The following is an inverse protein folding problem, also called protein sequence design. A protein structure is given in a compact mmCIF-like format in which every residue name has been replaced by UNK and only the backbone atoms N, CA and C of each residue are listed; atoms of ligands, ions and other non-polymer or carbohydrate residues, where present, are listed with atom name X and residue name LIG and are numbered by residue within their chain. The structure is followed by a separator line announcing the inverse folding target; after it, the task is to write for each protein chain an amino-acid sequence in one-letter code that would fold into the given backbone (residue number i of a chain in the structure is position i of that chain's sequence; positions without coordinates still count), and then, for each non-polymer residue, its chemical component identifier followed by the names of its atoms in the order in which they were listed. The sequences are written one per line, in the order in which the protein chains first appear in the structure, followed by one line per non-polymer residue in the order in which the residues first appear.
data_IF_035632114953
#
_entry.id   IF_035632114953
#
_cell.length_a   1.000
_cell.length_b   1.000
_cell.length_c   1.000
_cell.angle_alpha   90.00
_cell.angle_beta   90.00
_cell.angle_gamma   90.00
#
_symmetry.space_group_name_H-M   'P 1'
#
loop_
_entity.id
_entity.type
_entity.pdbx_description
1 polymer ?
#
# COMPACT_ATOMS: atom_id res chain seq x y z
N UNK A 1 -20.85 -1.91 -1.38
CA UNK A 1 -22.21 -1.36 -0.88
C UNK A 1 -22.79 -2.41 -0.76
N UNK A 2 -23.65 -3.22 0.16
CA UNK A 2 -24.55 -4.72 0.49
C UNK A 2 -25.28 -4.00 0.69
N UNK A 3 -26.87 -5.09 0.66
CA UNK A 3 -28.16 -4.72 0.68
C UNK A 3 -28.70 -5.86 1.43
N UNK A 4 -29.02 -6.25 2.29
CA UNK A 4 -29.57 -7.89 2.93
C UNK A 4 -30.68 -8.51 3.50
N UNK A 5 -31.16 -9.08 2.33
CA UNK A 5 -32.58 -9.41 2.77
C UNK A 5 -32.92 -10.65 2.96
N UNK A 6 -33.43 -10.79 4.88
CA UNK A 6 -33.52 -12.11 5.35
C UNK A 6 -34.91 -12.28 5.74
N UNK A 7 -35.04 -13.79 5.77
CA UNK A 7 -36.58 -13.34 6.51
C UNK A 7 -36.39 -13.67 7.97
N UNK A 8 -37.84 -12.35 8.52
CA UNK A 8 -38.00 -12.35 9.61
C UNK A 8 -39.22 -12.63 10.39
N UNK A 9 -39.48 -12.32 11.64
CA UNK A 9 -40.97 -12.96 12.24
C UNK A 9 -42.18 -12.42 11.36
N UNK A 10 -43.03 -13.26 11.91
CA UNK A 10 -44.77 -12.77 11.37
C UNK A 10 -44.52 -12.80 9.79
N UNK A 11 -44.06 -13.71 8.89
CA UNK A 11 -44.15 -13.23 7.51
C UNK A 11 -43.34 -12.03 6.73
N UNK A 12 -42.69 -11.53 7.47
CA UNK A 12 -41.74 -10.15 7.13
C UNK A 12 -40.40 -10.40 7.03
N UNK A 13 -39.47 -9.51 6.32
CA UNK A 13 -38.60 -9.54 5.59
C UNK A 13 -37.85 -8.34 6.68
N UNK A 14 -36.32 -8.79 6.77
CA UNK A 14 -35.88 -8.02 7.50
C UNK A 14 -34.91 -7.63 6.07
N UNK A 15 -34.63 -5.89 6.25
CA UNK A 15 -33.71 -5.55 5.09
C UNK A 15 -32.71 -4.62 5.68
N UNK A 16 -31.32 -5.07 5.82
CA UNK A 16 -30.19 -4.40 6.03
C UNK A 16 -29.38 -3.66 5.05
N UNK A 17 -28.52 -2.45 4.98
CA UNK A 17 -27.78 -2.08 4.21
C UNK A 17 -26.92 -1.34 4.54
N UNK A 18 -25.93 -1.16 4.15
CA UNK A 18 -24.18 -0.58 4.00
C UNK A 18 -24.23 0.37 3.10
N UNK A 19 -24.09 1.30 2.94
CA UNK A 19 -23.82 2.46 1.62
C UNK A 19 -22.97 3.76 2.49
N UNK A 20 -22.31 4.25 0.97
CA UNK A 20 -21.89 5.71 1.18
C UNK A 20 -23.03 6.38 1.00
N UNK A 21 -22.52 8.02 1.48
CA UNK A 21 -23.88 9.24 1.97
C UNK A 21 -24.84 9.12 1.01
N UNK A 22 -24.53 8.81 -0.37
CA UNK A 22 -25.16 9.80 -1.97
C UNK A 22 -25.69 8.50 -1.69
N UNK A 23 -25.77 6.81 -1.78
CA UNK A 23 -26.32 5.54 -2.02
C UNK A 23 -27.69 5.62 -0.86
N UNK A 24 -26.93 5.54 0.20
CA UNK A 24 -27.80 5.34 1.68
C UNK A 24 -28.97 6.21 1.36
N UNK A 25 -28.93 7.53 0.66
CA UNK A 25 -30.54 8.51 0.83
C UNK A 25 -31.59 8.21 -0.10
N UNK A 26 -30.35 7.23 -1.80
CA UNK A 26 -31.26 6.75 -2.72
C UNK A 26 -32.10 4.74 -1.93
N UNK A 27 -31.38 4.12 -1.15
CA UNK A 27 -31.62 2.84 -0.52
C UNK A 27 -32.98 3.32 0.06
N UNK A 28 -32.87 4.51 1.11
CA UNK A 28 -33.73 4.67 2.37
C UNK A 28 -34.99 4.98 1.47
N UNK A 29 -35.06 5.77 0.53
CA UNK A 29 -36.19 6.49 -0.50
C UNK A 29 -36.62 5.10 -1.04
N UNK A 30 -35.82 4.26 -1.62
CA UNK A 30 -36.55 3.03 -1.90
C UNK A 30 -37.35 1.95 -1.10
N UNK A 31 -36.38 1.91 0.02
CA UNK A 31 -37.13 1.09 1.20
C UNK A 31 -38.47 2.38 1.84
N UNK A 32 -38.85 3.66 1.74
CA UNK A 32 -40.15 4.38 1.86
C UNK A 32 -41.17 4.29 1.48
N UNK A 33 -40.88 3.33 -0.02
CA UNK A 33 -41.91 3.25 -1.04
C UNK A 33 -42.74 2.47 -0.98
N UNK A 34 -42.27 1.03 0.20
CA UNK A 34 -42.71 0.02 0.26
C UNK A 34 -43.74 -0.17 1.60
N UNK A 35 -44.98 -0.41 1.03
CA UNK A 35 -46.17 -0.22 2.09
C UNK A 35 -46.17 -0.99 3.27
N UNK A 36 -46.75 -0.96 4.51
CA UNK A 36 -46.80 -1.36 5.56
C UNK A 36 -45.46 -1.79 6.34
N UNK A 37 -44.28 -0.83 6.09
CA UNK A 37 -42.80 -1.59 6.30
C UNK A 37 -42.69 -0.37 7.67
N UNK A 38 -41.50 -0.97 8.91
CA UNK A 38 -41.76 -0.80 9.65
C UNK A 38 -40.03 -0.82 10.18
N UNK A 39 -39.29 0.33 10.89
CA UNK A 39 -38.22 0.39 11.07
C UNK A 39 -38.27 -0.21 12.62
N UNK A 40 -37.36 -0.99 13.10
CA UNK A 40 -36.75 -1.85 14.31
C UNK A 40 -35.39 -1.48 14.97
N UNK A 41 -35.74 -0.50 15.70
CA UNK A 41 -34.05 0.34 16.04
C UNK A 41 -33.39 -0.51 16.86
N UNK A 42 -33.79 -1.57 17.70
CA UNK A 42 -32.99 -2.43 18.60
C UNK A 42 -32.39 -3.38 17.33
N UNK A 43 -32.62 -3.40 16.62
CA UNK A 43 -31.85 -4.69 15.75
C UNK A 43 -30.92 -3.76 13.92
N UNK A 44 -31.60 -2.39 14.75
CA UNK A 44 -31.11 -1.10 13.52
C UNK A 44 -31.32 -2.20 11.56
N UNK A 45 -32.67 -2.57 12.01
CA UNK A 45 -32.70 -3.04 9.85
C UNK A 45 -34.54 -2.14 9.77
N UNK A 46 -35.00 -2.34 8.71
CA UNK A 46 -36.51 -2.35 8.02
C UNK A 46 -36.98 -3.25 8.18
N UNK A 47 -38.18 -3.61 8.64
CA UNK A 47 -39.27 -4.74 8.42
C UNK A 47 -40.04 -4.56 7.47
N UNK A 48 -39.69 -5.16 6.23
CA UNK A 48 -41.01 -5.14 5.11
C UNK A 48 -41.45 -6.41 5.12
N UNK A 49 -43.26 -6.72 4.45
CA UNK A 49 -44.09 -7.37 4.42
C UNK A 49 -43.60 -8.76 3.34
N UNK A 50 -43.36 -10.10 3.55
CA UNK A 50 -42.83 -10.61 2.48
C UNK A 50 -43.78 -11.40 1.62
N UNK A 51 -44.17 -10.22 1.43
CA UNK A 51 -45.31 -10.54 0.10
C UNK A 51 -44.63 -10.06 -1.16
N UNK A 52 -44.98 -10.86 -2.20
CA UNK A 52 -44.52 -10.64 -3.72
C UNK A 52 -44.68 -9.19 -4.25
N UNK A 53 -45.69 -8.36 -3.47
CA UNK A 53 -45.96 -7.07 -4.20
C UNK A 53 -44.89 -6.30 -3.31
N UNK A 54 -44.95 -6.48 -2.27
CA UNK A 54 -43.99 -5.77 -0.98
C UNK A 54 -42.29 -5.40 -1.49
N UNK A 55 -42.17 -6.91 -2.24
CA UNK A 55 -40.87 -7.29 -2.80
C UNK A 55 -40.38 -6.73 -4.04
N UNK A 56 -41.45 -7.12 -5.20
CA UNK A 56 -41.27 -6.25 -6.06
C UNK A 56 -40.95 -4.27 -6.30
N UNK A 57 -41.86 -4.06 -5.99
CA UNK A 57 -41.96 -2.31 -5.24
C UNK A 57 -40.03 -2.16 -4.79
N UNK A 58 -39.66 -3.23 -3.42
CA UNK A 58 -38.72 -2.56 -2.96
C UNK A 58 -37.42 -2.83 -4.32
N UNK A 59 -37.54 -4.02 -4.81
CA UNK A 59 -36.75 -4.09 -5.96
C UNK A 59 -36.43 -3.42 -6.70
N UNK A 60 -37.27 -2.69 -7.69
CA UNK A 60 -37.57 -2.10 -8.62
C UNK A 60 -37.64 -0.79 -8.52
N UNK A 61 -38.10 -0.28 -7.29
CA UNK A 61 -37.19 1.31 -6.60
C UNK A 61 -35.80 1.15 -6.64
N UNK A 62 -35.10 0.17 -6.17
CA UNK A 62 -33.66 -0.16 -5.88
C UNK A 62 -32.79 -0.53 -7.54
N UNK A 63 -33.63 -0.97 -8.17
CA UNK A 63 -33.24 -0.57 -9.59
C UNK A 63 -33.28 0.14 -10.53
N UNK A 64 -34.60 0.89 -10.08
CA UNK A 64 -34.23 1.91 -10.91
C UNK A 64 -33.83 3.52 -10.35
N UNK A 65 -32.78 3.57 -9.32
CA UNK A 65 -31.85 4.22 -8.83
C UNK A 65 -30.35 3.70 -9.06
N UNK A 66 -30.12 2.44 -10.40
CA UNK A 66 -28.97 2.31 -10.78
C UNK A 66 -28.07 1.18 -9.52
N UNK A 67 -29.33 0.55 -9.01
CA UNK A 67 -28.48 -1.02 -8.38
C UNK A 67 -28.90 -1.85 -8.93
N UNK A 68 -28.23 -2.99 -8.99
CA UNK A 68 -28.41 -4.19 -9.88
C UNK A 68 -29.42 -5.05 -9.93
N UNK A 69 -29.43 -5.78 -10.62
CA UNK A 69 -30.68 -6.94 -10.71
C UNK A 69 -30.48 -7.75 -10.25
N UNK A 70 -31.40 -8.74 -9.21
CA UNK A 70 -31.11 -9.79 -8.78
C UNK A 70 -32.04 -10.72 -9.50
N UNK A 71 -31.73 -12.35 -9.77
CA UNK A 71 -32.40 -13.17 -10.44
C UNK A 71 -33.84 -13.21 -9.92
N UNK A 72 -35.20 -12.47 -10.56
CA UNK A 72 -36.36 -12.64 -10.44
C UNK A 72 -36.91 -13.95 -10.17
N UNK A 73 -36.57 -15.08 -10.25
CA UNK A 73 -36.65 -16.55 -9.97
C UNK A 73 -36.29 -17.16 -8.28
N UNK A 74 -35.29 -16.13 -7.78
CA UNK A 74 -34.58 -16.83 -6.51
C UNK A 74 -35.47 -15.77 -5.52
N UNK A 75 -36.11 -14.78 -5.93
CA UNK A 75 -37.00 -13.89 -5.17
C UNK A 75 -38.70 -14.53 -5.10
N UNK A 76 -39.01 -15.13 -6.01
CA UNK A 76 -40.26 -15.84 -5.98
C UNK A 76 -40.58 -17.04 -5.41
N UNK A 77 -39.36 -17.53 -4.97
CA UNK A 77 -39.51 -19.13 -4.57
C UNK A 77 -38.87 -19.05 -2.83
N UNK A 78 -38.41 -17.83 -2.55
CA UNK A 78 -38.41 -17.58 -0.96
C UNK A 78 -39.77 -16.91 -0.24
N UNK A 79 -40.51 -16.00 -1.09
CA UNK A 79 -41.62 -15.50 -0.61
C UNK A 79 -42.96 -16.89 -0.61
N UNK A 80 -42.46 -17.97 -0.95
CA UNK A 80 -44.11 -18.56 -1.57
C UNK A 80 -43.29 -19.95 -0.26
N UNK A 81 -42.70 -19.96 0.26
CA UNK A 81 -41.92 -20.60 1.27
C UNK A 81 -41.39 -19.94 2.51
N UNK A 82 -42.56 -19.57 3.58
CA UNK A 82 -42.00 -19.35 5.07
C UNK A 82 -42.04 -20.49 6.09
N UNK A 83 -41.85 -21.44 5.18
CA UNK A 83 -41.33 -22.32 6.51
C UNK A 83 -40.04 -23.05 5.84
N UNK A 84 -38.95 -23.20 6.88
CA UNK A 84 -37.88 -23.90 7.68
C UNK A 84 -36.68 -23.38 6.66
N UNK A 85 -35.81 -22.33 7.09
CA UNK A 85 -34.24 -22.34 7.00
C UNK A 85 -33.88 -21.28 7.46
N UNK A 86 -33.58 -20.93 8.98
CA UNK A 86 -32.63 -19.35 9.18
C UNK A 86 -31.39 -18.79 8.43
N UNK A 87 -31.02 -19.93 7.45
CA UNK A 87 -29.94 -19.42 7.57
C UNK A 87 -29.75 -19.23 5.99
N UNK A 88 -30.58 -18.73 4.72
CA UNK A 88 -30.13 -18.47 3.44
C UNK A 88 -30.37 -16.74 3.67
N UNK A 89 -29.46 -16.16 4.07
CA UNK A 89 -28.84 -14.62 3.32
C UNK A 89 -29.34 -14.36 2.26
N UNK A 90 -29.99 -13.53 1.72
CA UNK A 90 -30.08 -12.87 0.50
C UNK A 90 -28.70 -11.62 0.18
N UNK A 91 -27.87 -11.86 0.26
CA UNK A 91 -26.40 -10.62 -0.51
C UNK A 91 -26.59 -9.65 -1.36
N UNK A 92 -26.83 -8.93 -1.54
CA UNK A 92 -26.74 -8.27 -2.66
C UNK A 92 -25.50 -7.25 -2.81
N UNK A 93 -24.47 -8.34 -3.14
CA UNK A 93 -23.22 -7.18 -3.66
C UNK A 93 -23.18 -6.65 -5.01
N UNK A 94 -22.79 -5.46 -4.79
CA UNK A 94 -22.72 -4.86 -6.28
C UNK A 94 -21.46 -5.38 -6.90
N UNK A 95 -21.33 -6.79 -7.45
CA UNK A 95 -20.36 -7.29 -8.03
C UNK A 95 -21.29 -6.64 -9.70
N UNK A 96 -20.49 -6.19 -10.66
CA UNK A 96 -20.63 -5.81 -11.61
C UNK A 96 -21.24 -7.17 -12.52
N UNK A 97 -22.63 -6.53 -12.90
CA UNK A 97 -23.47 -7.96 -13.98
C UNK A 97 -22.09 -7.72 -14.83
N UNK A 98 -21.54 -8.75 -15.48
CA UNK A 98 -20.79 -9.02 -16.82
C UNK A 98 -21.62 -10.13 -17.38
N UNK A 99 -21.98 -9.00 -18.97
CA UNK A 99 -23.05 -9.78 -19.28
C UNK A 99 -22.22 -10.73 -20.03
N UNK A 100 -23.05 -12.77 -20.26
CA UNK A 100 -22.33 -13.56 -20.87
C UNK A 100 -21.48 -13.08 -21.91
N UNK A 101 -20.26 -13.38 -21.65
CA UNK A 101 -19.24 -13.48 -22.49
C UNK A 101 -18.24 -14.09 -22.04
N UNK A 102 -17.87 -15.50 -22.86
CA UNK A 102 -16.08 -16.16 -22.70
C UNK A 102 -15.69 -14.91 -21.61
N UNK A 103 -14.35 -15.77 -20.24
CA UNK A 103 -14.13 -14.72 -19.53
C UNK A 103 -12.91 -14.05 -19.97
N UNK A 104 -13.10 -12.67 -20.66
CA UNK A 104 -12.32 -12.26 -20.59
C UNK A 104 -11.02 -11.56 -19.83
N UNK A 105 -9.77 -12.43 -20.13
CA UNK A 105 -8.75 -12.35 -19.55
C UNK A 105 -8.67 -10.89 -18.70
N UNK A 106 -8.87 -11.30 -17.14
CA UNK A 106 -8.63 -9.98 -16.19
C UNK A 106 -7.57 -9.36 -16.39
N UNK A 107 -8.47 -7.87 -16.99
CA UNK A 107 -7.40 -6.78 -17.50
C UNK A 107 -6.14 -6.68 -16.04
N UNK A 108 -4.91 -7.08 -16.65
CA UNK A 108 -3.69 -6.78 -15.42
C UNK A 108 -3.79 -5.28 -15.26
N UNK A 109 -4.08 -4.70 -16.17
CA UNK A 109 -4.36 -2.98 -16.03
C UNK A 109 -4.84 -2.90 -15.01
N UNK A 110 -6.33 -3.12 -14.66
CA UNK A 110 -7.44 -2.56 -13.82
C UNK A 110 -7.17 -3.82 -12.27
N UNK A 111 -6.81 -4.78 -12.61
CA UNK A 111 -6.01 -5.60 -11.07
C UNK A 111 -5.01 -4.28 -10.69
N UNK A 112 -3.89 -3.78 -11.38
CA UNK A 112 -2.88 -3.12 -10.72
C UNK A 112 -3.80 -1.68 -10.26
N UNK A 113 -4.41 -1.32 -10.75
CA UNK A 113 -5.31 -0.04 -10.51
C UNK A 113 -6.16 -0.14 -9.10
N UNK A 114 -6.92 -1.25 -8.80
CA UNK A 114 -7.42 -2.00 -7.59
C UNK A 114 -6.71 -1.67 -7.30
N UNK A 115 -4.70 -2.65 -7.27
CA UNK A 115 -4.14 -2.78 -6.34
C UNK A 115 -3.29 -1.42 -5.61
N UNK A 116 -3.20 -0.21 -6.72
CA UNK A 116 -2.67 1.24 -6.09
C UNK A 116 -3.74 1.26 -5.20
N UNK A 117 -4.92 1.58 -5.39
CA UNK A 117 -5.85 2.20 -4.72
C UNK A 117 -5.40 1.62 -3.35
N UNK A 118 -5.54 0.27 -3.33
CA UNK A 118 -6.04 -0.51 -1.60
C UNK A 118 -4.33 -0.03 -1.42
N UNK A 119 -3.77 -0.32 -1.77
CA UNK A 119 -2.25 0.07 -0.68
C UNK A 119 -1.74 1.77 -0.67
N UNK A 120 -2.41 2.24 -1.39
CA UNK A 120 -2.35 4.07 -1.39
C UNK A 120 -3.32 4.14 -0.01
N UNK A 121 -4.70 3.94 0.03
CA UNK A 121 -5.70 3.62 1.42
C UNK A 121 -4.95 2.90 2.55
N UNK A 122 -4.10 2.07 2.08
CA UNK A 122 -3.62 1.44 3.54
C UNK A 122 -1.99 1.83 3.67
N UNK A 123 -1.46 2.96 3.02
CA UNK A 123 -0.58 3.76 3.57
C UNK A 123 0.77 2.98 3.24
N UNK A 124 0.74 1.87 2.50
CA UNK A 124 2.17 1.04 2.45
C UNK A 124 2.65 1.78 1.23
N UNK A 125 4.63 1.49 1.55
CA UNK A 125 5.54 1.87 1.21
C UNK A 125 5.24 1.58 -0.52
N UNK A 126 5.79 2.88 -1.25
CA UNK A 126 6.00 2.57 -2.61
C UNK A 126 6.92 1.28 -3.01
N UNK A 127 8.00 0.82 -2.55
CA UNK A 127 8.20 -0.33 -2.40
C UNK A 127 7.75 -1.62 -2.55
N UNK A 128 6.90 -1.56 -1.24
CA UNK A 128 5.51 -2.72 -1.05
C UNK A 128 4.94 -2.76 -2.61
N UNK A 129 4.37 -2.11 -3.26
CA UNK A 129 3.68 -1.24 -4.22
C UNK A 129 4.21 -2.13 -5.14
N UNK A 130 5.55 -1.89 -5.85
CA UNK A 130 6.41 -2.49 -6.90
C UNK A 130 6.61 -3.55 -6.44
N UNK A 131 6.93 -4.27 -5.69
CA UNK A 131 7.04 -5.75 -5.28
C UNK A 131 5.55 -6.41 -5.47
N UNK A 132 4.81 -5.60 -5.24
CA UNK A 132 3.55 -6.93 -4.95
C UNK A 132 3.30 -6.92 -6.58
N UNK A 133 3.01 -5.01 -7.42
CA UNK A 133 3.09 -5.43 -8.83
C UNK A 133 3.16 -6.56 -9.66
N UNK A 134 4.74 -6.34 -9.70
CA UNK A 134 5.82 -7.27 -10.24
C UNK A 134 4.99 -8.98 -9.79
N UNK A 135 5.22 -9.09 -8.75
CA UNK A 135 4.83 -10.74 -8.36
C UNK A 135 2.85 -11.10 -8.75
N UNK A 136 2.09 -10.08 -8.91
CA UNK A 136 0.96 -10.40 -9.08
C UNK A 136 0.94 -10.30 -10.80
N UNK A 137 1.52 -9.37 -11.35
CA UNK A 137 2.01 -9.34 -12.69
C UNK A 137 2.11 -10.54 -13.31
N UNK A 138 3.48 -11.16 -12.90
CA UNK A 138 3.67 -12.66 -12.94
C UNK A 138 3.40 -13.58 -12.78
N UNK A 139 2.57 -13.99 -11.84
CA UNK A 139 1.20 -14.33 -11.41
C UNK A 139 -0.02 -14.72 -12.41
N UNK A 140 -0.35 -13.67 -13.11
CA UNK A 140 -1.34 -13.66 -13.87
C UNK A 140 -1.03 -13.56 -15.10
N UNK A 141 0.34 -13.29 -15.26
CA UNK A 141 0.67 -13.86 -17.10
C UNK A 141 0.66 -15.28 -17.37
N UNK A 142 1.24 -15.96 -15.98
CA UNK A 142 1.47 -17.26 -16.20
C UNK A 142 -0.08 -18.09 -16.04
N UNK A 143 -0.67 -17.60 -15.77
CA UNK A 143 -2.31 -17.97 -15.85
C UNK A 143 -3.65 -17.35 -16.85
N UNK A 144 -2.62 -17.06 -17.80
CA UNK A 144 -3.69 -15.88 -18.45
C UNK A 144 -4.99 -16.77 -19.10
N UNK A 145 -4.85 -18.14 -19.56
CA UNK A 145 -6.43 -19.03 -19.57
C UNK A 145 -7.24 -19.19 -18.37
N UNK A 146 -7.33 -19.17 -17.33
CA UNK A 146 -7.70 -19.42 -16.14
C UNK A 146 -8.32 -18.43 -15.69
N UNK A 147 -9.30 -18.40 -15.01
CA UNK A 147 -10.49 -17.56 -14.24
C UNK A 147 -9.78 -17.43 -12.80
N UNK A 148 -9.09 -16.10 -12.46
CA UNK A 148 -8.35 -15.92 -11.10
C UNK A 148 -9.28 -16.45 -9.76
N UNK A 149 -10.33 -16.20 -10.40
CA UNK A 149 -11.21 -16.19 -8.74
C UNK A 149 -11.77 -17.91 -8.49
N UNK A 150 -11.28 -18.56 -9.16
CA UNK A 150 -11.69 -20.32 -9.57
C UNK A 150 -10.09 -20.93 -8.77
N UNK A 151 -8.56 -20.10 -8.50
CA UNK A 151 -8.08 -20.55 -8.01
C UNK A 151 -8.06 -21.10 -6.65
N UNK A 152 -7.32 -22.43 -5.85
CA UNK A 152 -7.67 -22.93 -4.93
C UNK A 152 -6.05 -22.79 -4.03
N UNK A 153 -6.14 -23.19 -3.17
CA UNK A 153 -4.39 -22.94 -2.44
C UNK A 153 -3.20 -23.58 -3.30
N UNK A 154 -4.08 -24.58 -4.13
CA UNK A 154 -3.21 -25.65 -4.87
C UNK A 154 -2.23 -24.69 -6.35
N UNK A 155 -3.25 -23.74 -6.85
CA UNK A 155 -2.52 -22.87 -7.87
C UNK A 155 -1.18 -21.95 -6.81
N UNK A 156 -1.94 -21.32 -5.69
CA UNK A 156 -0.56 -20.49 -5.25
C UNK A 156 0.52 -21.21 -4.77
N UNK A 157 0.29 -22.88 -4.15
CA UNK A 157 1.07 -23.64 -3.87
C UNK A 157 1.80 -23.78 -4.95
N UNK A 158 1.76 -23.91 -6.08
CA UNK A 158 2.13 -24.17 -8.04
C UNK A 158 3.11 -23.04 -7.58
N UNK A 159 2.80 -22.25 -7.75
CA UNK A 159 3.59 -21.33 -8.10
C UNK A 159 4.82 -21.00 -7.04
N UNK A 160 4.55 -21.18 -5.82
CA UNK A 160 5.55 -21.03 -4.80
C UNK A 160 6.80 -21.78 -4.95
N UNK A 161 6.38 -23.19 -5.47
CA UNK A 161 6.56 -24.40 -5.26
C UNK A 161 7.96 -24.56 -6.64
N UNK A 162 6.91 -23.45 -7.47
CA UNK A 162 7.86 -23.40 -8.59
C UNK A 162 9.11 -22.55 -9.19
N UNK A 163 9.05 -21.56 -7.86
CA UNK A 163 10.09 -20.68 -7.92
C UNK A 163 11.03 -21.28 -7.13
N UNK A 164 10.72 -21.89 -6.05
CA UNK A 164 11.65 -22.45 -5.64
C UNK A 164 12.31 -23.60 -6.45
N UNK A 165 11.76 -24.15 -6.64
CA UNK A 165 12.45 -25.62 -7.34
C UNK A 165 13.30 -25.00 -8.80
N UNK A 166 12.14 -24.59 -9.53
CA UNK A 166 12.97 -24.61 -11.00
C UNK A 166 13.79 -23.28 -11.24
N UNK A 167 13.21 -22.27 -10.29
CA UNK A 167 14.31 -20.58 -10.76
C UNK A 167 14.52 -20.09 -9.46
N UNK A 168 14.92 -21.34 -8.62
CA UNK A 168 16.30 -21.51 -7.22
C UNK A 168 16.12 -20.11 -6.30
N UNK A 169 14.54 -19.15 -6.59
CA UNK A 169 14.61 -18.04 -5.76
C UNK A 169 14.62 -18.11 -4.37
N UNK A 170 15.36 -17.07 -3.71
CA UNK A 170 15.45 -17.10 -2.34
C UNK A 170 14.36 -17.28 -1.35
N UNK A 171 14.66 -17.79 -0.28
CA UNK A 171 13.14 -18.48 0.68
C UNK A 171 12.34 -16.91 1.09
N UNK A 172 13.02 -16.11 1.01
CA UNK A 172 12.54 -14.46 1.61
C UNK A 172 12.10 -13.92 0.03
N UNK A 173 12.41 -14.07 -0.88
CA UNK A 173 11.88 -13.99 -1.99
C UNK A 173 10.52 -14.72 -2.27
N UNK A 174 10.33 -15.96 -2.17
CA UNK A 174 9.35 -16.46 -2.12
C UNK A 174 8.17 -16.59 -1.07
N UNK A 175 8.91 -15.96 0.02
CA UNK A 175 7.41 -15.71 0.68
C UNK A 175 7.19 -14.04 0.53
N UNK A 176 7.89 -13.37 -0.15
CA UNK A 176 7.52 -11.80 -0.72
C UNK A 176 6.45 -12.49 -1.21
N UNK A 177 6.46 -13.05 -2.80
CA UNK A 177 5.94 -13.32 -4.53
C UNK A 177 4.13 -14.26 -2.98
N UNK A 178 4.32 -15.29 -2.17
CA UNK A 178 3.47 -15.44 -1.44
C UNK A 178 2.16 -14.88 -0.52
N UNK A 179 3.24 -13.32 -0.03
CA UNK A 179 2.42 -12.30 0.76
C UNK A 179 1.80 -11.41 -0.20
N UNK A 180 1.85 -11.37 -1.85
CA UNK A 180 1.70 -10.63 -2.83
C UNK A 180 0.38 -11.28 -3.05
N UNK A 181 0.10 -12.24 -3.47
CA UNK A 181 -0.80 -13.19 -4.16
C UNK A 181 -2.07 -13.01 -2.78
N UNK A 182 -1.62 -13.56 -1.20
CA UNK A 182 -2.41 -13.67 -0.36
C UNK A 182 -3.11 -12.11 -0.46
N UNK A 183 -1.98 -11.24 -0.41
CA UNK A 183 -2.71 -9.54 -0.44
C UNK A 183 -3.58 -9.55 -1.90
N UNK A 184 -3.50 -10.09 -2.91
CA UNK A 184 -4.54 -10.14 -4.17
C UNK A 184 -6.41 -10.74 -3.55
N UNK A 185 -5.76 -11.91 -3.57
CA UNK A 185 -6.84 -12.54 -3.19
C UNK A 185 -7.85 -12.24 -2.05
N UNK A 186 -7.43 -12.07 -0.84
CA UNK A 186 -8.11 -11.05 0.39
C UNK A 186 -7.94 -9.52 0.03
N UNK A 187 -7.61 -8.72 -0.90
CA UNK A 187 -8.07 -7.26 -0.76
C UNK A 187 -8.30 -6.65 -1.96
N UNK A 188 -8.00 -7.81 -3.08
CA UNK A 188 -8.83 -6.99 -4.37
C UNK A 188 -9.84 -8.08 -5.03
N UNK A 189 -9.65 -9.15 -4.89
CA UNK A 189 -10.42 -9.98 -5.19
C UNK A 189 -11.74 -10.46 -4.45
N UNK A 190 -11.49 -9.88 -2.92
CA UNK A 190 -12.59 -10.25 -1.97
C UNK A 190 -12.88 -12.04 -1.77
N UNK A 191 -11.54 -12.84 -2.28
CA UNK A 191 -11.60 -14.31 -1.76
C UNK A 191 -11.06 -14.55 0.03
N UNK A 192 -11.76 -15.41 0.16
CA UNK A 192 -11.16 -15.79 1.20
C UNK A 192 -10.20 -17.44 1.10
N UNK A 193 -8.90 -17.91 1.32
CA UNK A 193 -8.40 -19.09 1.26
C UNK A 193 -8.54 -19.56 2.22
N UNK A 194 -9.36 -21.24 1.69
CA UNK A 194 -10.13 -21.80 2.62
C UNK A 194 -9.30 -22.78 3.26
N UNK A 195 -7.80 -22.88 3.08
CA UNK A 195 -7.11 -23.69 3.77
C UNK A 195 -5.41 -22.91 3.87
N UNK A 196 -5.53 -21.62 4.97
CA UNK A 196 -4.35 -20.87 5.15
C UNK A 196 -2.88 -21.99 5.53
N UNK A 197 -3.25 -22.89 5.94
CA UNK A 197 -2.70 -23.83 6.82
C UNK A 197 -2.11 -24.78 5.78
N UNK A 198 -2.29 -25.01 4.78
CA UNK A 198 -1.81 -25.81 3.36
C UNK A 198 -1.14 -24.94 2.52
N UNK A 199 -0.84 -23.63 2.84
CA UNK A 199 0.09 -22.82 2.12
C UNK A 199 1.37 -23.27 2.51
N UNK A 200 2.14 -23.60 1.56
CA UNK A 200 3.76 -23.52 1.92
C UNK A 200 4.39 -22.38 1.91
N UNK A 201 5.07 -22.35 3.47
CA UNK A 201 6.05 -20.86 3.67
C UNK A 201 7.30 -21.04 3.90
N UNK A 202 8.01 -20.93 2.61
CA UNK A 202 9.83 -21.31 2.86
C UNK A 202 10.42 -20.80 4.18
N UNK A 203 10.81 -21.71 4.47
CA UNK A 203 11.85 -22.08 6.17
C UNK A 203 13.19 -20.62 5.52
N UNK A 204 12.89 -19.39 6.32
CA UNK A 204 14.00 -18.56 6.39
C UNK A 204 15.36 -19.12 7.14
N UNK A 205 16.39 -19.45 7.06
CA UNK A 205 17.62 -19.65 7.54
C UNK A 205 17.82 -18.58 8.48
N UNK A 206 18.45 -18.31 9.68
CA UNK A 206 19.25 -17.69 10.23
C UNK A 206 20.14 -17.48 10.39
N UNK A 207 21.00 -16.25 9.32
CA UNK A 207 22.75 -16.48 9.39
C UNK A 207 22.75 -15.33 10.20
N UNK A 208 24.05 -15.59 11.42
CA UNK A 208 24.30 -14.56 12.37
C UNK A 208 25.05 -13.70 10.83
N UNK A 209 24.80 -12.19 11.77
CA UNK A 209 25.59 -11.34 10.81
C UNK A 209 27.43 -11.52 11.27
N UNK A 210 27.95 -10.93 10.39
CA UNK A 210 29.53 -10.97 10.44
C UNK A 210 29.51 -9.46 11.03
N UNK A 211 30.11 -9.43 12.35
CA UNK A 211 30.56 -8.19 12.92
C UNK A 211 31.64 -7.85 12.79
N UNK A 212 31.93 -6.46 12.43
CA UNK A 212 33.41 -6.21 12.02
C UNK A 212 34.16 -5.61 13.29
N UNK A 213 35.79 -6.27 13.77
CA UNK A 213 36.56 -5.75 14.78
C UNK A 213 36.73 -4.40 14.56
N UNK A 214 37.52 -3.77 15.75
CA UNK A 214 37.63 -2.75 15.84
C UNK A 214 38.72 -2.10 15.23
N UNK A 215 39.79 -2.94 14.27
CA UNK A 215 40.91 -2.68 13.89
C UNK A 215 40.01 -3.10 12.13
N UNK A 216 39.66 -3.84 12.05
CA UNK A 216 38.64 -3.75 10.76
C UNK A 216 37.74 -2.50 10.21
N UNK A 217 37.15 -2.01 11.16
CA UNK A 217 36.37 -0.76 11.15
C UNK A 217 37.10 0.40 11.00
N UNK A 218 38.31 0.29 11.89
CA UNK A 218 39.19 1.38 11.47
C UNK A 218 40.18 1.78 10.46
N UNK A 219 40.18 0.30 9.87
CA UNK A 219 40.94 0.42 8.39
C UNK A 219 39.69 0.60 7.26
N UNK A 220 38.56 0.12 7.62
CA UNK A 220 37.85 0.73 6.68
C UNK A 220 37.65 2.07 6.56
N UNK A 221 37.59 2.74 7.65
CA UNK A 221 37.39 3.63 7.97
C UNK A 221 38.68 5.25 7.46
N UNK A 222 40.22 4.38 7.21
CA UNK A 222 41.26 5.46 6.97
C UNK A 222 40.85 5.46 5.10
N UNK A 223 40.54 3.97 4.77
CA UNK A 223 40.47 3.88 3.53
C UNK A 223 39.46 4.75 2.66
N UNK A 224 38.01 5.43 3.49
CA UNK A 224 36.86 5.80 2.90
C UNK A 224 37.55 7.45 2.23
N UNK A 225 36.96 7.56 1.27
CA UNK A 225 37.44 8.53 0.33
C UNK A 225 36.70 10.04 1.10
N UNK A 226 38.01 10.97 1.17
CA UNK A 226 38.00 12.31 1.67
C UNK A 226 36.35 13.21 1.09
N UNK A 227 35.40 12.72 0.98
CA UNK A 227 34.39 13.68 -0.15
C UNK A 227 33.17 13.46 0.60
N UNK A 228 32.07 13.68 -0.01
CA UNK A 228 30.61 13.66 0.73
C UNK A 228 30.07 12.36 1.08
N UNK A 229 30.63 11.22 -0.07
CA UNK A 229 30.39 9.48 0.60
C UNK A 229 30.66 9.31 1.92
N UNK A 230 31.91 9.31 1.39
CA UNK A 230 33.30 9.19 3.47
C UNK A 230 32.44 9.48 4.56
N UNK A 231 32.31 10.96 4.39
CA UNK A 231 31.30 11.70 5.86
C UNK A 231 30.35 11.31 5.56
N UNK A 232 29.50 10.87 4.67
CA UNK A 232 28.09 10.15 5.32
C UNK A 232 27.87 8.67 5.55
N UNK A 233 29.07 8.14 5.32
CA UNK A 233 29.64 6.83 5.53
C UNK A 233 29.91 7.10 7.33
N UNK A 234 30.54 7.54 7.59
CA UNK A 234 31.00 7.75 8.76
C UNK A 234 29.91 8.29 9.57
N UNK A 235 28.94 9.52 9.03
CA UNK A 235 27.88 9.51 9.71
C UNK A 235 26.78 8.56 10.47
N UNK A 236 26.83 7.75 9.37
CA UNK A 236 25.75 6.85 9.74
C UNK A 236 26.36 5.62 10.94
N UNK A 237 27.75 5.39 10.65
CA UNK A 237 28.08 5.04 11.74
C UNK A 237 28.02 5.18 13.10
N UNK A 238 28.42 6.64 12.74
CA UNK A 238 28.47 7.25 14.23
C UNK A 238 27.38 7.64 15.12
N UNK A 239 26.07 7.48 13.90
CA UNK A 239 24.68 8.14 14.85
C UNK A 239 23.79 6.41 14.50
N UNK A 240 24.21 5.76 14.17
CA UNK A 240 23.48 4.00 13.94
C UNK A 240 22.17 4.46 13.00
N UNK A 241 21.81 5.66 12.27
CA UNK A 241 20.80 5.67 11.47
C UNK A 241 20.99 4.64 10.19
N UNK A 242 19.65 3.90 9.65
CA UNK A 242 19.58 2.74 8.37
C UNK A 242 19.98 4.53 7.21
N UNK A 243 20.76 3.61 5.96
CA UNK A 243 21.12 3.73 5.06
C UNK A 243 19.72 5.54 4.48
N UNK A 244 18.72 4.84 4.23
CA UNK A 244 17.44 5.92 3.96
C UNK A 244 17.27 6.80 4.96
N UNK A 245 17.69 6.93 6.41
CA UNK A 245 17.18 7.56 7.07
C UNK A 245 18.29 8.60 7.02
N UNK A 246 19.35 8.47 6.81
CA UNK A 246 20.24 9.03 6.27
C UNK A 246 20.58 10.19 5.30
N UNK A 247 19.94 9.12 4.51
CA UNK A 247 19.99 9.62 3.18
C UNK A 247 18.48 10.85 3.04
N UNK A 248 17.44 10.79 3.52
CA UNK A 248 16.65 11.95 3.75
C UNK A 248 16.71 12.82 4.99
N UNK A 249 17.84 12.62 5.10
CA UNK A 249 18.45 13.91 6.13
C UNK A 249 17.92 15.03 5.94
N UNK A 250 17.05 16.31 6.23
CA UNK A 250 17.01 17.66 5.99
C UNK A 250 18.02 18.64 7.04
N UNK A 251 17.96 19.42 6.50
CA UNK A 251 18.99 20.80 7.18
C UNK A 251 18.49 20.94 8.20
N UNK A 252 17.12 20.63 8.62
CA UNK A 252 16.39 21.33 9.95
C UNK A 252 16.56 19.97 11.29
N UNK A 253 16.89 19.37 10.57
CA UNK A 253 16.55 17.89 11.40
C UNK A 253 17.98 17.36 12.34
N UNK A 254 19.13 18.72 12.08
CA UNK A 254 20.32 18.33 12.42
C UNK A 254 20.39 19.74 13.72
N UNK A 255 19.92 19.32 14.94
CA UNK A 255 20.45 20.45 15.46
C UNK A 255 22.15 20.72 16.15
N UNK A 256 23.39 21.02 15.94
CA UNK A 256 24.43 21.58 15.93
C UNK A 256 24.68 22.28 17.62
N UNK A 257 24.10 22.75 18.29
CA UNK A 257 24.09 23.36 19.51
C UNK A 257 24.05 21.84 20.18
N UNK A 258 22.93 21.06 20.35
CA UNK A 258 22.43 19.85 20.89
C UNK A 258 23.26 18.89 20.74
N UNK A 259 24.36 19.03 19.49
CA UNK A 259 24.79 17.67 18.97
C UNK A 259 23.85 16.51 18.79
N UNK A 260 22.54 17.30 18.45
CA UNK A 260 21.56 15.83 17.68
C UNK A 260 21.00 15.98 16.71
N UNK A 261 20.46 14.72 16.06
CA UNK A 261 20.02 14.88 15.00
C UNK A 261 18.23 13.73 15.31
N UNK A 262 17.37 14.49 14.56
CA UNK A 262 16.17 14.06 14.56
C UNK A 262 16.16 13.23 13.21
N UNK A 263 15.32 11.61 13.79
CA UNK A 263 14.97 11.18 12.30
C UNK A 263 14.25 11.06 12.38
N UNK A 264 13.30 11.47 11.51
CA UNK A 264 11.53 11.14 10.96
C UNK A 264 11.33 9.93 10.57
N UNK A 265 10.17 9.13 10.55
CA UNK A 265 9.51 8.25 10.34
C UNK A 265 10.93 6.74 10.17
N UNK A 266 11.23 6.31 11.15
CA UNK A 266 11.88 5.25 11.36
C UNK A 266 11.21 3.88 10.94
N UNK A 267 11.66 2.78 11.44
CA UNK A 267 11.52 1.77 11.71
C UNK A 267 9.73 1.63 12.58
N UNK A 268 8.36 1.08 12.23
CA UNK A 268 7.60 1.89 12.34
C UNK A 268 6.97 3.02 12.51
N UNK A 269 7.21 4.18 11.44
CA UNK A 269 6.56 5.30 11.85
C UNK A 269 7.01 6.33 12.90
N UNK A 270 8.02 5.36 13.51
CA UNK A 270 8.46 6.24 14.41
C UNK A 270 9.48 7.40 14.44
N UNK A 271 9.25 8.83 14.80
CA UNK A 271 10.67 9.76 15.22
C UNK A 271 11.33 9.27 16.35
N UNK A 272 12.42 9.62 16.35
CA UNK A 272 13.48 9.23 17.13
C UNK A 272 14.96 10.53 17.20
N UNK A 273 15.57 10.85 18.14
CA UNK A 273 16.03 11.56 18.23
C UNK A 273 17.64 10.69 18.43
N UNK A 274 19.13 11.36 17.51
CA UNK A 274 20.26 10.37 17.96
C UNK A 274 21.21 11.63 17.95
N UNK A 275 22.56 11.10 18.94
CA UNK A 275 23.74 11.60 18.88
C UNK A 275 24.40 12.12 17.39
N UNK A 276 24.67 13.77 17.27
CA UNK A 276 25.85 13.71 16.47
C UNK A 276 27.05 14.04 16.77
N UNK A 277 27.71 12.81 15.93
CA UNK A 277 29.13 12.31 16.74
C UNK A 277 30.32 14.06 16.46
N UNK A 278 30.75 14.20 17.92
CA UNK A 278 31.42 15.87 17.93
C UNK A 278 32.69 15.73 16.60
N UNK A 279 33.45 14.47 16.76
CA UNK A 279 34.36 14.41 15.44
C UNK A 279 33.71 14.87 13.96
N UNK A 280 32.21 14.19 13.87
CA UNK A 280 31.78 15.10 12.73
C UNK A 280 31.27 16.49 12.16
N UNK A 281 30.76 16.84 13.69
CA UNK A 281 30.09 18.20 13.56
C UNK A 281 30.77 19.34 12.52
N UNK A 282 32.11 19.99 12.63
CA UNK A 282 33.27 20.87 11.78
C UNK A 282 32.84 20.14 10.37
N UNK A 283 33.45 18.65 10.16
CA UNK A 283 32.98 18.19 8.85
C UNK A 283 31.73 18.17 8.13
N UNK A 284 30.42 17.93 8.72
CA UNK A 284 29.40 18.26 8.68
C UNK A 284 28.76 19.94 8.24
N UNK A 285 29.37 20.81 9.13
CA UNK A 285 29.38 21.82 8.89
C UNK A 285 29.67 22.82 7.77
N UNK A 286 31.04 22.24 7.62
CA UNK A 286 31.36 22.88 6.10
C UNK A 286 31.20 22.24 4.72
N UNK A 287 30.63 20.46 5.37
CA UNK A 287 29.81 20.26 3.90
C UNK A 287 28.77 21.09 3.81
N UNK A 288 27.79 21.42 4.60
CA UNK A 288 26.34 22.29 4.63
C UNK A 288 26.58 23.46 4.08
N UNK A 289 28.01 23.78 4.23
CA UNK A 289 28.22 25.33 3.35
C UNK A 289 28.52 25.35 2.29
N UNK A 290 28.79 24.02 1.42
CA UNK A 290 28.57 24.07 -0.29
C UNK A 290 28.10 23.62 -0.23
N UNK A 291 26.35 22.64 0.00
CA UNK A 291 25.19 22.19 0.16
C UNK A 291 24.30 23.66 -0.04
N UNK A 292 24.64 24.55 0.74
CA UNK A 292 23.96 25.87 0.78
C UNK A 292 24.37 26.62 -0.62
N UNK A 293 25.46 26.56 -1.30
CA UNK A 293 25.73 27.36 -2.57
C UNK A 293 24.83 26.78 -3.62
N UNK A 294 25.01 25.42 -3.57
CA UNK A 294 24.66 24.49 -4.51
C UNK A 294 22.91 24.73 -4.82
N UNK A 295 22.00 24.40 -3.79
CA UNK A 295 20.80 25.33 -3.56
C UNK A 295 20.41 26.87 -3.90
N UNK A 296 21.43 27.94 -3.13
CA UNK A 296 21.51 28.92 -3.86
C UNK A 296 21.38 29.05 -5.42
N UNK A 297 22.09 28.42 -5.91
CA UNK A 297 22.47 28.32 -7.52
C UNK A 297 21.15 27.40 -7.92
N UNK A 298 20.71 26.42 -7.53
CA UNK A 298 19.48 25.81 -8.05
C UNK A 298 18.09 26.81 -8.03
N UNK A 299 18.21 27.82 -6.69
CA UNK A 299 16.89 28.45 -6.61
C UNK A 299 16.75 29.72 -8.16
N UNK A 300 18.13 30.19 -8.44
CA UNK A 300 18.38 31.27 -9.23
C UNK A 300 17.93 30.75 -10.88
N UNK A 301 18.34 29.01 -10.16
CA UNK A 301 17.84 28.66 -12.45
C UNK A 301 16.50 27.60 -11.96
N UNK A 302 15.67 28.22 -10.88
CA UNK A 302 14.17 27.41 -10.82
C UNK A 302 14.36 25.93 -10.27
N UNK A 303 15.52 25.20 -9.83
CA UNK A 303 15.79 23.97 -9.32
C UNK A 303 16.30 23.87 -8.03
N UNK A 304 15.49 24.96 -7.13
CA UNK A 304 15.26 25.03 -5.62
C UNK A 304 14.47 23.79 -4.95
N UNK A 305 13.12 23.06 -5.58
CA UNK A 305 12.69 22.41 -5.26
C UNK A 305 12.90 20.98 -4.59
N UNK A 306 12.84 21.04 -3.53
CA UNK A 306 12.36 19.15 -3.18
C UNK A 306 11.08 18.63 -2.77
N UNK A 307 11.01 17.41 -2.61
CA UNK A 307 9.62 16.91 -2.44
C UNK A 307 9.63 16.71 -1.20
N UNK A 308 8.61 17.14 -0.74
CA UNK A 308 7.98 17.30 0.98
C UNK A 308 7.16 16.20 1.11
N UNK A 309 7.30 15.55 2.55
CA UNK A 309 6.63 14.45 3.52
C UNK A 309 4.93 14.76 3.41
N UNK A 310 3.93 13.96 2.49
CA UNK A 310 2.97 13.48 2.31
C UNK A 310 1.90 15.08 1.78
N UNK A 311 1.20 15.14 2.48
CA UNK A 311 0.31 16.72 1.80
C UNK A 311 0.89 17.99 2.36
N UNK A 312 2.31 17.70 2.82
CA UNK A 312 2.89 19.41 3.34
C UNK A 312 3.00 19.87 2.56
N UNK A 313 3.46 19.76 0.70
CA UNK A 313 3.68 20.66 -0.16
C UNK A 313 2.27 21.57 -0.40
N UNK A 314 1.23 20.70 -0.39
CA UNK A 314 -0.03 21.36 -0.27
C UNK A 314 -0.37 22.39 0.51
N UNK A 315 -0.05 22.50 1.61
CA UNK A 315 -0.33 23.20 2.67
C UNK A 315 0.59 24.19 2.60
N UNK A 316 1.87 23.46 2.14
CA UNK A 316 3.15 25.26 2.15
C UNK A 316 3.78 25.01 0.52
N UNK A 317 3.39 25.69 -0.21
CA UNK A 317 3.63 25.27 -1.40
C UNK A 317 5.36 25.53 -1.34
N UNK A 318 5.62 26.93 -0.88
CA UNK A 318 6.84 27.21 -0.99
C UNK A 318 8.20 26.64 -0.17
N UNK A 319 7.41 25.64 0.77
CA UNK A 319 8.33 25.63 1.86
C UNK A 319 9.11 24.54 1.40
N UNK A 320 9.13 23.69 -0.26
CA UNK A 320 10.10 22.68 -0.38
C UNK A 320 11.48 23.88 -1.01
N UNK A 321 11.17 24.80 -1.11
CA UNK A 321 12.65 25.85 -1.70
C UNK A 321 13.30 26.22 -0.68
N UNK A 322 13.19 26.11 0.56
CA UNK A 322 13.38 26.72 2.24
C UNK A 322 14.63 25.74 2.17
N UNK A 323 15.52 26.80 2.77
CA UNK A 323 17.21 26.09 2.83
C UNK A 323 16.52 24.68 4.29
N UNK A 324 15.59 25.18 5.12
CA UNK A 324 15.52 24.36 5.97
C UNK A 324 14.98 22.23 6.04
N UNK A 325 14.43 22.52 4.54
CA UNK A 325 13.55 20.94 4.05
C UNK A 325 14.76 20.96 2.86
N UNK A 326 15.85 21.19 2.86
CA UNK A 326 17.00 20.85 2.14
C UNK A 326 17.42 19.29 2.15
N UNK A 327 17.76 18.74 1.42
CA UNK A 327 18.42 17.51 1.45
C UNK A 327 20.09 17.69 2.42
N UNK A 328 20.56 17.32 3.48
CA UNK A 328 21.86 17.20 3.97
C UNK A 328 23.07 16.43 3.19
N UNK A 329 22.63 15.58 1.90
CA UNK A 329 23.42 15.17 1.26
C UNK A 329 22.47 14.83 -0.02
N UNK A 330 22.52 15.88 -0.97
CA UNK A 330 21.78 16.31 -2.21
C UNK A 330 22.81 15.18 -3.40
N UNK A 331 22.53 14.53 -4.30
CA UNK A 331 22.94 14.15 -5.93
C UNK A 331 23.59 15.35 -6.41
N UNK A 332 24.42 15.15 -7.26
CA UNK A 332 24.77 16.22 -8.12
C UNK A 332 24.14 16.46 -9.22
N UNK A 333 23.31 15.51 -9.64
CA UNK A 333 22.36 15.90 -10.90
C UNK A 333 21.04 16.38 -10.30
N UNK A 334 20.63 17.51 -10.76
CA UNK A 334 19.23 18.21 -11.14
C UNK A 334 18.33 17.00 -11.79
N UNK A 335 17.08 16.88 -11.50
CA UNK A 335 16.18 16.23 -11.83
C UNK A 335 15.11 16.74 -12.62
N UNK A 336 14.27 16.72 -13.96
CA UNK A 336 13.03 16.97 -13.98
C UNK A 336 12.30 16.36 -14.53
N UNK A 337 11.24 16.31 -14.42
CA UNK A 337 9.59 15.40 -14.40
C UNK A 337 9.43 15.82 -15.90
N UNK A 338 8.96 15.38 -16.88
CA UNK A 338 8.59 15.55 -18.13
C UNK A 338 7.12 15.90 -17.94
N UNK A 339 6.62 14.87 -17.57
CA UNK A 339 4.70 15.01 -17.66
C UNK A 339 4.78 16.41 -16.66
N UNK A 340 5.10 16.73 -15.77
CA UNK A 340 4.99 17.90 -14.74
C UNK A 340 4.99 19.08 -14.79
N UNK A 341 6.13 18.95 -15.29
CA UNK A 341 7.41 19.97 -15.23
C UNK A 341 8.17 19.86 -13.98
N UNK A 342 7.64 19.64 -12.87
CA UNK A 342 8.29 19.90 -11.75
C UNK A 342 9.57 19.17 -12.11
N UNK A 343 10.83 20.00 -11.07
CA UNK A 343 12.20 20.11 -11.38
C UNK A 343 12.71 20.00 -9.85
N UNK A 344 13.72 19.64 -9.81
CA UNK A 344 14.50 19.76 -8.73
C UNK A 344 16.06 19.39 -8.19
N UNK A 345 16.23 18.73 -6.94
CA UNK A 345 17.15 18.10 -7.04
C UNK A 345 17.12 17.15 -5.51
N UNK A 346 16.91 16.09 -6.04
CA UNK A 346 17.01 14.44 -4.88
C UNK A 346 18.16 14.49 -3.96
N UNK A 347 18.16 13.58 -3.22
CA UNK A 347 19.15 13.13 -2.14
C UNK A 347 20.34 12.05 -2.86
N UNK A 348 21.12 12.15 -2.47
CA UNK A 348 22.51 10.83 -2.95
C UNK A 348 21.34 9.48 -3.23
N UNK A 349 21.61 8.75 -4.39
CA UNK A 349 21.49 7.54 -4.63
C UNK A 349 21.51 6.52 -3.44
N UNK A 350 20.84 5.78 -3.02
CA UNK A 350 21.53 4.23 -2.30
C UNK A 350 22.93 3.60 -2.66
N UNK A 351 22.45 3.69 -3.95
CA UNK A 351 23.56 2.25 -5.14
C UNK A 351 24.90 2.95 -5.03
N UNK A 352 24.91 4.67 -4.86
CA UNK A 352 26.48 5.03 -5.12
C UNK A 352 27.13 5.18 -3.51
N UNK A 353 26.60 5.06 -2.53
CA UNK A 353 27.19 4.83 -1.16
C UNK A 353 27.22 3.59 -0.95
N UNK A 354 26.65 2.42 -1.73
CA UNK A 354 26.80 1.25 -1.34
C UNK A 354 28.33 0.81 -2.49
N UNK A 355 28.24 1.37 -3.42
CA UNK A 355 29.26 0.87 -4.45
C UNK A 355 30.50 1.76 -3.44
N UNK A 356 30.19 2.92 -3.42
CA UNK A 356 31.52 3.52 -2.67
C UNK A 356 31.92 2.01 -0.88
N UNK A 357 30.99 2.03 -0.13
CA UNK A 357 31.56 1.43 0.77
C UNK A 357 31.89 -0.19 -0.12
N UNK A 358 31.50 -0.82 -0.53
CA UNK A 358 31.95 -2.11 -1.41
C UNK A 358 33.45 -2.39 -2.13
N UNK A 359 33.71 -1.25 -2.98
CA UNK A 359 35.10 -0.66 -3.21
C UNK A 359 36.16 -0.72 -2.33
N UNK A 360 35.71 -0.05 -0.79
CA UNK A 360 36.72 0.48 0.19
C UNK A 360 36.63 -1.04 0.89
N UNK A 361 35.99 -1.54 1.19
CA UNK A 361 36.05 -3.57 1.72
C UNK A 361 36.51 -4.37 0.68
N UNK A 362 36.40 -3.91 -0.22
CA UNK A 362 37.46 -4.76 -1.18
C UNK A 362 39.12 -4.89 -1.54
N UNK A 363 39.54 -3.45 -0.61
CA UNK A 363 41.14 -3.00 -0.44
C UNK A 363 41.16 -3.48 0.60
#
# INVERSE_FOLDING_TARGET
MFIEIQPYENETLSVRFKAGREDFSKILQAIKKVPNRAWIPAQCFWAIPADRNSCDILLNNIYSEGFCRADSDFIGKNCESADSDPHNAIVLNNAMIEESNTPSALDIQDILRKLDAVITTKHYSKRTREAYSYWISRFIREHKDKNLKAFSDAEINSFVSRLATKEKVAASSQNQALAALLFLYKNILGLTIQSPENIIRAKKSKKLPAVLSREETAKIFSLLPENDYGLFIRLLYGTGMRLMEGLRLRVQDIDFDKNEITVHCGKGAKDRKTMLPVSLKFPLQKHLENVRRIHEADCKDGFGLVPLPSALAKKYPDAGKTWAWQWVFPQARRWQNKETGEQGRHHIDPSVIQRTLHEVVLR
#
